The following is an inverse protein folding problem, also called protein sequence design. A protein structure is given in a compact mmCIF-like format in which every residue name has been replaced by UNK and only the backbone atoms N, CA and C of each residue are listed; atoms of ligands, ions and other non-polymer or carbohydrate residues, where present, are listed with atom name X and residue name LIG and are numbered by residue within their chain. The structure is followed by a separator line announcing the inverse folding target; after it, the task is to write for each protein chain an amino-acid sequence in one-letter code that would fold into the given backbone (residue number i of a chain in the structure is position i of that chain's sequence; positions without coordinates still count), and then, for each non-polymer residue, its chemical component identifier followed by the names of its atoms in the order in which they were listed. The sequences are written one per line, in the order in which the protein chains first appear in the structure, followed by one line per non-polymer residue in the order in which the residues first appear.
data_IF_250740716379
#
_entry.id   IF_250740716379
#
_cell.length_a   1.000
_cell.length_b   1.000
_cell.length_c   1.000
_cell.angle_alpha   90.00
_cell.angle_beta   90.00
_cell.angle_gamma   90.00
#
_symmetry.space_group_name_H-M   'P 1'
#
loop_
_entity.id
_entity.type
_entity.pdbx_description
1 polymer ?
#
# COMPACT_ATOMS: atom_id res chain seq x y z
N UNK A 1 -11.36 -4.60 -6.73
CA UNK A 1 -12.87 -4.68 -6.99
C UNK A 1 -13.14 -4.48 -8.01
N UNK A 2 -12.82 -3.66 -9.09
CA UNK A 2 -12.82 -3.63 -10.33
C UNK A 2 -13.33 -4.77 -11.25
N UNK A 3 -12.17 -6.11 -11.09
CA UNK A 3 -12.37 -7.28 -11.50
C UNK A 3 -14.07 -7.73 -11.18
N UNK A 4 -14.17 -7.95 -9.98
CA UNK A 4 -14.89 -8.23 -9.33
C UNK A 4 -16.87 -7.32 -9.89
N UNK A 5 -16.35 -6.52 -9.66
CA UNK A 5 -17.70 -5.31 -10.64
C UNK A 5 -17.87 -5.60 -12.10
N UNK A 6 -16.94 -6.49 -13.12
CA UNK A 6 -16.93 -6.79 -13.94
C UNK A 6 -16.99 -8.03 -14.31
N UNK A 7 -17.25 -8.87 -13.36
CA UNK A 7 -17.46 -10.28 -13.70
C UNK A 7 -19.18 -10.20 -12.88
N UNK A 8 -19.54 -9.27 -11.97
CA UNK A 8 -21.08 -9.60 -11.78
C UNK A 8 -22.28 -9.50 -12.77
N UNK A 9 -23.31 -10.33 -12.26
CA UNK A 9 -24.29 -10.21 -13.66
C UNK A 9 -24.83 -8.82 -14.02
N UNK A 10 -24.67 -7.53 -13.19
CA UNK A 10 -25.62 -6.58 -13.17
C UNK A 10 -24.71 -5.89 -14.70
N UNK A 11 -23.18 -6.13 -14.65
CA UNK A 11 -22.39 -5.01 -15.09
C UNK A 11 -22.58 -4.96 -16.45
N UNK A 12 -23.42 -5.71 -17.47
CA UNK A 12 -23.87 -5.44 -18.52
C UNK A 12 -25.14 -4.37 -18.65
N UNK A 13 -25.47 -4.33 -17.75
CA UNK A 13 -26.32 -3.01 -17.47
C UNK A 13 -26.12 -1.70 -17.13
N UNK A 14 -25.13 -2.13 -16.13
CA UNK A 14 -24.31 -0.70 -15.80
C UNK A 14 -23.40 -0.21 -16.66
N UNK A 15 -22.57 -1.04 -17.85
CA UNK A 15 -21.99 -0.50 -18.90
C UNK A 15 -22.74 0.41 -19.98
N UNK A 16 -24.16 -0.57 -20.31
CA UNK A 16 -25.44 0.17 -21.54
C UNK A 16 -25.35 1.51 -20.37
N UNK A 17 -26.19 1.96 -19.56
CA UNK A 17 -26.43 3.09 -18.71
C UNK A 17 -25.27 4.00 -18.69
N UNK A 18 -24.11 3.71 -18.40
CA UNK A 18 -23.21 4.93 -18.52
C UNK A 18 -22.70 5.02 -20.28
N UNK A 19 -22.86 4.03 -20.90
CA UNK A 19 -22.32 4.31 -22.20
C UNK A 19 -23.95 5.00 -22.52
N UNK A 20 -24.86 5.40 -22.23
CA UNK A 20 -25.99 5.69 -23.14
C UNK A 20 -25.88 7.39 -22.43
N UNK A 21 -25.66 7.53 -21.11
CA UNK A 21 -25.25 8.70 -20.33
C UNK A 21 -24.09 9.92 -21.06
N UNK A 22 -22.97 8.83 -21.61
CA UNK A 22 -21.70 9.66 -22.24
C UNK A 22 -22.54 10.34 -23.71
N UNK A 23 -23.34 8.81 -24.84
CA UNK A 23 -23.81 9.32 -25.74
C UNK A 23 -24.71 10.06 -25.70
N UNK A 24 -25.76 10.53 -24.77
CA UNK A 24 -26.34 11.64 -24.35
C UNK A 24 -25.70 12.90 -24.21
N UNK A 25 -24.80 12.85 -23.10
CA UNK A 25 -24.16 14.02 -23.18
C UNK A 25 -23.55 14.88 -24.62
N UNK A 26 -22.46 14.17 -25.21
CA UNK A 26 -21.94 13.94 -26.38
C UNK A 26 -22.96 14.68 -27.52
N UNK A 27 -24.29 14.12 -27.41
CA UNK A 27 -25.04 14.88 -28.24
C UNK A 27 -25.52 16.11 -27.94
N UNK A 28 -26.01 16.39 -26.61
CA UNK A 28 -26.07 18.08 -26.11
C UNK A 28 -24.99 18.78 -26.22
N UNK A 29 -23.69 18.31 -25.97
CA UNK A 29 -23.04 19.19 -26.96
C UNK A 29 -22.41 19.09 -28.17
N UNK A 30 -22.81 18.74 -29.10
CA UNK A 30 -22.50 18.73 -30.35
C UNK A 30 -22.33 19.69 -31.05
N UNK A 31 -21.55 20.51 -31.51
CA UNK A 31 -21.41 21.85 -32.47
C UNK A 31 -22.58 22.20 -33.37
N UNK A 32 -23.53 22.85 -33.28
CA UNK A 32 -24.41 23.51 -33.91
C UNK A 32 -24.58 24.67 -34.53
N UNK A 33 -24.83 24.99 -36.06
CA UNK A 33 -23.83 26.32 -36.83
C UNK A 33 -25.01 27.40 -36.00
N UNK A 34 -26.70 26.83 -35.70
CA UNK A 34 -27.30 27.84 -35.57
C UNK A 34 -27.89 27.37 -34.42
N UNK A 35 -27.81 28.51 -33.12
CA UNK A 35 -28.17 28.04 -32.09
C UNK A 35 -29.12 29.25 -31.23
N UNK A 36 -30.65 28.26 -31.65
CA UNK A 36 -32.11 29.15 -31.06
C UNK A 36 -32.85 28.53 -29.89
N UNK A 37 -33.73 29.12 -29.89
CA UNK A 37 -34.70 28.67 -28.56
C UNK A 37 -35.14 27.03 -28.84
N UNK A 38 -35.06 26.61 -29.65
CA UNK A 38 -35.19 25.09 -29.57
C UNK A 38 -33.78 24.52 -29.78
N UNK A 39 -33.17 24.69 -29.75
CA UNK A 39 -31.77 23.72 -29.84
C UNK A 39 -31.40 24.40 -28.24
N UNK A 40 -31.64 25.23 -27.45
CA UNK A 40 -31.50 25.22 -26.20
C UNK A 40 -32.22 24.28 -25.46
N UNK A 41 -33.84 24.43 -25.84
CA UNK A 41 -34.89 23.30 -24.98
C UNK A 41 -34.25 22.08 -25.14
N UNK A 42 -33.83 21.47 -26.80
CA UNK A 42 -33.24 20.29 -26.93
C UNK A 42 -32.00 20.03 -26.13
N UNK A 43 -31.55 20.80 -25.57
CA UNK A 43 -30.52 20.38 -25.46
C UNK A 43 -29.83 20.23 -23.38
N UNK A 44 -30.95 21.60 -23.41
CA UNK A 44 -31.70 21.14 -21.97
C UNK A 44 -32.52 19.80 -22.08
N UNK A 45 -33.06 18.79 -22.69
CA UNK A 45 -33.81 18.28 -22.28
C UNK A 45 -32.82 16.92 -22.33
N UNK A 46 -31.81 16.60 -23.33
CA UNK A 46 -30.91 15.83 -23.24
C UNK A 46 -29.99 15.54 -21.87
N UNK A 47 -29.42 17.22 -21.55
CA UNK A 47 -28.69 17.31 -20.29
C UNK A 47 -29.45 17.19 -19.23
N UNK A 48 -30.97 16.58 -18.96
CA UNK A 48 -31.56 16.27 -17.72
C UNK A 48 -31.83 14.87 -18.24
N UNK A 49 -31.96 13.98 -19.20
CA UNK A 49 -32.11 12.64 -19.35
C UNK A 49 -30.52 12.21 -19.19
N UNK A 50 -29.25 12.85 -19.63
CA UNK A 50 -27.84 12.30 -19.21
C UNK A 50 -27.80 12.41 -17.42
N UNK A 51 -28.53 13.56 -17.07
CA UNK A 51 -28.57 13.19 -15.48
C UNK A 51 -29.14 12.52 -14.63
N UNK A 52 -30.69 11.84 -15.49
CA UNK A 52 -30.98 10.98 -14.97
C UNK A 52 -30.46 9.77 -15.13
N UNK A 53 -30.35 9.00 -16.18
CA UNK A 53 -29.65 8.29 -16.28
C UNK A 53 -28.26 7.62 -15.80
N UNK A 54 -28.05 8.42 -15.31
CA UNK A 54 -26.38 8.75 -14.58
C UNK A 54 -26.67 8.69 -13.49
N UNK A 55 -27.64 9.14 -12.56
CA UNK A 55 -27.88 8.37 -10.95
C UNK A 55 -28.29 7.02 -11.25
N UNK A 56 -29.04 6.81 -12.04
CA UNK A 56 -29.36 5.27 -12.20
C UNK A 56 -28.36 4.24 -12.26
N UNK A 57 -26.86 4.68 -13.31
CA UNK A 57 -26.18 4.08 -13.09
C UNK A 57 -25.31 3.92 -11.95
N UNK A 58 -25.23 4.70 -11.38
CA UNK A 58 -24.73 5.64 -9.78
C UNK A 58 -25.48 4.59 -8.70
N UNK A 59 -26.59 4.09 -8.89
CA UNK A 59 -27.05 4.13 -7.70
C UNK A 59 -26.97 2.47 -8.15
N UNK A 60 -26.90 1.41 -9.14
CA UNK A 60 -26.50 0.07 -9.61
C UNK A 60 -25.52 -0.18 -9.44
N UNK A 61 -24.47 0.70 -9.80
CA UNK A 61 -23.18 0.70 -9.36
C UNK A 61 -22.97 0.40 -7.67
N UNK A 62 -23.60 1.20 -7.18
CA UNK A 62 -23.55 1.47 -5.39
C UNK A 62 -24.19 0.04 -5.21
N UNK A 63 -24.81 -0.43 -5.91
CA UNK A 63 -25.72 -1.59 -5.15
C UNK A 63 -24.60 -2.91 -5.68
N UNK A 64 -24.25 -2.86 -7.08
CA UNK A 64 -23.02 -3.86 -7.10
C UNK A 64 -22.40 -4.29 -6.13
N UNK A 65 -21.53 -2.89 -5.89
CA UNK A 65 -20.51 -2.72 -4.84
C UNK A 65 -20.71 -3.22 -3.27
N UNK A 66 -21.74 -2.74 -3.37
CA UNK A 66 -22.42 -3.29 -1.88
C UNK A 66 -22.65 -5.12 -1.45
N UNK A 67 -23.21 -5.42 -2.88
CA UNK A 67 -23.50 -6.92 -2.63
C UNK A 67 -21.98 -8.27 -2.86
N UNK A 68 -20.75 -6.76 -3.17
CA UNK A 68 -19.47 -7.71 -3.50
C UNK A 68 -19.31 -7.73 -1.97
N UNK A 69 -19.20 -6.64 -1.21
CA UNK A 69 -18.66 -6.32 0.06
C UNK A 69 -19.77 -7.00 0.81
N UNK A 70 -20.65 -7.61 1.08
CA UNK A 70 -21.97 -8.25 1.99
C UNK A 70 -21.18 -9.62 1.44
N UNK A 71 -20.81 -10.00 0.52
CA UNK A 71 -20.45 -11.43 0.05
C UNK A 71 -18.60 -11.39 0.56
N UNK A 72 -17.61 -10.82 0.64
CA UNK A 72 -16.61 -10.86 0.89
C UNK A 72 -16.48 -11.13 2.21
N UNK A 73 -15.57 -11.99 2.57
CA UNK A 73 -15.47 -12.98 3.74
C UNK A 73 -13.62 -11.85 4.38
N UNK A 74 -13.10 -11.01 3.67
CA UNK A 74 -11.92 -10.20 3.90
C UNK A 74 -12.11 -9.27 2.60
N UNK A 75 -12.05 -7.44 3.42
CA UNK A 75 -11.64 -6.78 2.74
C UNK A 75 -10.47 -6.04 3.28
N UNK A 76 -9.59 -5.81 2.29
CA UNK A 76 -8.47 -4.86 2.36
C UNK A 76 -7.99 -3.92 1.71
N UNK A 77 -8.02 -2.86 2.46
CA UNK A 77 -7.62 -1.51 2.30
C UNK A 77 -6.48 -0.56 2.66
N UNK A 78 -6.36 0.72 2.84
CA UNK A 78 -5.32 1.23 3.18
C UNK A 78 -6.12 1.50 4.85
N UNK A 79 -5.73 2.37 5.58
CA UNK A 79 -5.40 2.41 7.01
C UNK A 79 -6.88 4.07 6.89
N UNK A 80 -6.29 4.56 5.96
CA UNK A 80 -7.02 6.10 5.64
C UNK A 80 -8.28 5.35 4.52
N UNK A 81 -8.08 4.34 3.64
CA UNK A 81 -9.48 3.62 2.95
C UNK A 81 -10.03 3.41 4.02
N UNK A 82 -10.25 2.67 5.19
CA UNK A 82 -10.90 2.04 6.33
C UNK A 82 -12.33 3.27 6.20
N UNK A 83 -12.34 4.56 5.99
CA UNK A 83 -12.62 5.96 5.83
C UNK A 83 -14.06 5.96 4.99
N UNK A 84 -13.61 5.31 3.63
CA UNK A 84 -14.14 5.56 2.67
C UNK A 84 -15.59 5.24 2.68
N UNK A 85 -16.56 5.95 2.05
CA UNK A 85 -18.03 6.24 2.15
C UNK A 85 -18.55 4.36 2.10
N UNK A 86 -18.25 3.92 1.20
CA UNK A 86 -18.56 2.73 0.95
C UNK A 86 -18.46 1.46 2.17
N UNK A 87 -17.80 1.94 3.19
CA UNK A 87 -17.50 0.91 4.05
C UNK A 87 -17.71 1.88 5.58
N UNK A 88 -19.04 3.07 5.51
CA UNK A 88 -19.44 3.88 6.32
C UNK A 88 -20.65 2.88 6.94
N UNK A 89 -20.82 2.60 8.31
CA UNK A 89 -21.75 2.24 9.29
C UNK A 89 -21.42 0.52 9.09
N UNK A 90 -20.79 0.06 7.83
CA UNK A 90 -20.05 -1.61 8.55
C UNK A 90 -19.18 -1.43 9.94
N UNK A 91 -19.52 -2.63 10.35
CA UNK A 91 -19.05 -3.42 11.76
C UNK A 91 -18.09 -4.14 11.43
N UNK A 92 -17.03 -4.67 11.97
CA UNK A 92 -16.08 -6.15 11.29
C UNK A 92 -15.66 -6.94 13.05
N UNK A 93 -15.86 -8.30 12.82
CA UNK A 93 -14.97 -8.96 13.94
C UNK A 93 -13.89 -9.28 14.30
N UNK A 94 -12.68 -8.49 13.53
CA UNK A 94 -11.76 -8.33 13.73
C UNK A 94 -11.06 -7.58 12.42
N UNK A 95 -10.26 -6.71 13.38
CA UNK A 95 -9.23 -6.05 12.07
C UNK A 95 -7.91 -6.80 12.25
N UNK A 96 -7.23 -6.64 11.01
CA UNK A 96 -5.63 -6.97 11.19
C UNK A 96 -5.20 -5.88 10.23
N UNK A 97 -3.91 -5.17 11.40
CA UNK A 97 -3.57 -3.75 10.28
C UNK A 97 -1.81 -4.67 10.19
N UNK A 98 -1.00 -4.51 9.35
CA UNK A 98 -0.09 -5.36 8.74
C UNK A 98 1.10 -4.09 8.72
N UNK A 99 1.90 -3.89 8.70
CA UNK A 99 3.00 -3.43 8.89
C UNK A 99 2.88 -2.17 10.13
N UNK A 100 2.22 -2.34 11.20
CA UNK A 100 1.56 -1.93 12.40
C UNK A 100 2.78 -0.95 12.96
N UNK A 101 4.36 -1.23 12.46
CA UNK A 101 5.64 -0.78 13.61
C UNK A 101 5.43 0.59 12.76
N UNK A 102 5.18 0.68 11.34
CA UNK A 102 5.30 1.74 10.58
C UNK A 102 4.11 2.41 9.77
N UNK A 103 3.09 2.23 11.27
CA UNK A 103 1.87 2.83 11.24
C UNK A 103 1.97 4.10 11.89
N UNK A 104 1.39 5.38 11.66
CA UNK A 104 1.07 6.33 12.48
C UNK A 104 -0.26 5.91 13.46
N UNK A 105 -0.37 5.80 14.78
CA UNK A 105 -1.56 5.91 15.84
C UNK A 105 -2.80 6.44 15.25
N UNK A 106 -2.88 7.37 14.63
CA UNK A 106 -4.11 8.11 14.82
C UNK A 106 -4.61 7.43 12.94
N UNK A 107 -3.94 7.09 12.47
CA UNK A 107 -4.35 6.47 11.28
C UNK A 107 -5.26 5.08 11.74
N UNK A 108 -3.99 4.38 13.12
CA UNK A 108 -4.78 3.11 12.98
C UNK A 108 -6.21 2.69 13.61
N UNK A 109 -6.43 4.11 14.29
CA UNK A 109 -7.71 4.52 14.92
C UNK A 109 -8.66 3.98 13.46
N UNK A 110 -9.06 4.63 13.24
CA UNK A 110 -9.73 4.77 11.59
C UNK A 110 -10.63 3.34 11.87
N UNK A 111 -9.43 1.84 11.63
CA UNK A 111 -10.22 0.78 10.73
C UNK A 111 -10.41 0.55 12.26
N UNK A 112 -9.92 1.09 13.32
CA UNK A 112 -10.18 -0.31 14.92
C UNK A 112 -11.46 0.33 15.26
N UNK A 113 -12.12 1.53 15.42
CA UNK A 113 -13.63 1.87 15.40
C UNK A 113 -14.12 1.16 14.37
N UNK A 114 -14.35 0.42 14.05
CA UNK A 114 -14.95 -0.25 13.34
C UNK A 114 -15.20 -1.94 13.69
N UNK A 115 -14.31 -1.89 14.31
CA UNK A 115 -14.18 -3.65 14.63
C UNK A 115 -14.10 -3.77 15.93
N UNK A 116 -14.44 -5.26 16.23
CA UNK A 116 -14.37 -5.76 17.72
C UNK A 116 -13.08 -5.75 18.68
N UNK A 117 -12.03 -6.39 17.34
CA UNK A 117 -10.69 -7.39 17.91
C UNK A 117 -10.05 -6.07 17.07
N UNK A 118 -8.55 -6.10 17.79
CA UNK A 118 -7.58 -5.77 16.75
C UNK A 118 -6.95 -6.83 16.70
N UNK A 119 -6.17 -7.43 15.53
CA UNK A 119 -4.76 -8.10 15.62
C UNK A 119 -3.53 -6.83 14.77
N UNK A 120 -2.87 -6.45 15.48
CA UNK A 120 -1.00 -6.14 14.93
C UNK A 120 -0.05 -6.89 14.99
N UNK A 121 0.34 -6.98 13.35
CA UNK A 121 1.19 -7.20 12.92
C UNK A 121 2.53 -6.49 12.56
N UNK A 122 3.30 -6.71 12.49
CA UNK A 122 4.89 -5.85 12.56
C UNK A 122 5.66 -6.03 13.22
N UNK A 123 7.13 -5.25 12.86
CA UNK A 123 8.20 -5.09 13.61
C UNK A 123 8.22 -4.00 14.42
N UNK A 124 8.66 -3.74 15.57
CA UNK A 124 9.05 -2.56 16.16
C UNK A 124 10.61 -2.49 16.50
N UNK A 125 11.47 -3.33 15.68
CA UNK A 125 13.02 -3.12 15.61
C UNK A 125 13.41 -2.75 14.26
N UNK A 126 12.19 -2.51 13.27
CA UNK A 126 12.18 -2.14 11.99
C UNK A 126 12.37 -0.52 12.03
N UNK A 127 11.83 -0.12 10.71
CA UNK A 127 11.82 1.61 10.72
C UNK A 127 10.69 1.89 11.24
N UNK A 128 10.63 2.81 11.83
CA UNK A 128 9.67 3.75 12.17
C UNK A 128 8.63 4.41 11.63
N UNK A 129 7.56 5.10 11.60
CA UNK A 129 6.54 5.96 10.49
C UNK A 129 7.59 6.95 10.43
N UNK A 130 7.02 7.13 9.36
CA UNK A 130 8.43 8.63 8.61
C UNK A 130 7.02 10.08 9.42
N UNK A 131 7.74 10.74 10.35
CA UNK A 131 6.65 11.91 10.36
C UNK A 131 7.83 13.22 10.01
N UNK A 132 6.97 14.29 9.64
CA UNK A 132 8.03 15.12 8.48
C UNK A 132 8.30 16.13 9.95
N UNK A 133 7.19 16.56 10.72
CA UNK A 133 7.56 17.28 11.55
C UNK A 133 8.29 17.29 13.06
N UNK A 134 9.21 17.81 12.93
CA UNK A 134 10.56 16.96 14.01
C UNK A 134 9.46 17.50 15.65
N UNK A 135 8.98 18.33 15.58
CA UNK A 135 7.98 18.65 16.95
C UNK A 135 7.32 17.86 17.21
N UNK A 136 6.36 17.47 16.07
CA UNK A 136 5.30 16.40 16.91
C UNK A 136 5.89 14.97 17.38
N UNK A 137 7.13 14.84 16.08
CA UNK A 137 7.82 13.16 16.58
C UNK A 137 8.48 13.85 17.74
N UNK A 138 8.87 14.92 18.75
CA UNK A 138 9.18 14.68 19.70
C UNK A 138 8.32 14.71 20.92
N UNK A 139 6.64 15.04 20.29
CA UNK A 139 5.36 15.04 21.12
C UNK A 139 4.99 13.94 20.94
N UNK A 140 5.90 12.77 20.48
CA UNK A 140 5.13 11.30 20.90
C UNK A 140 4.66 10.58 19.48
N UNK A 141 4.64 11.39 18.33
CA UNK A 141 3.60 11.23 17.10
C UNK A 141 4.82 9.84 16.16
N UNK A 142 6.04 9.88 16.80
CA UNK A 142 6.81 8.77 16.13
C UNK A 142 6.08 7.23 17.05
N UNK A 143 6.44 7.34 18.77
CA UNK A 143 5.68 6.18 19.00
C UNK A 143 4.70 5.71 18.32
N UNK A 144 4.66 3.87 17.84
CA UNK A 144 3.46 3.83 17.22
C UNK A 144 2.54 3.36 18.70
N UNK A 145 1.32 2.92 17.97
CA UNK A 145 0.30 2.17 19.22
C UNK A 145 0.71 0.79 19.07
N UNK A 146 1.68 -0.28 18.39
CA UNK A 146 2.06 -1.39 17.55
C UNK A 146 3.36 -1.63 19.29
N UNK A 147 4.25 -0.77 19.00
CA UNK A 147 5.27 -0.51 20.19
C UNK A 147 4.76 -0.63 21.79
N UNK A 148 3.82 0.57 21.65
CA UNK A 148 2.89 0.82 23.38
C UNK A 148 2.18 -0.55 23.13
N UNK A 149 1.95 -1.27 22.68
CA UNK A 149 0.63 -2.63 22.79
C UNK A 149 1.94 -3.73 23.76
N UNK A 150 2.97 -3.66 22.77
CA UNK A 150 4.22 -4.91 22.57
C UNK A 150 4.63 -4.75 24.72
N UNK A 151 4.88 -3.06 24.58
CA UNK A 151 5.63 -2.58 26.32
C UNK A 151 4.49 -2.93 27.62
N UNK A 152 3.05 -2.88 27.06
CA UNK A 152 2.24 -2.86 27.82
C UNK A 152 1.25 -4.20 27.96
N UNK A 153 1.83 -5.01 27.04
CA UNK A 153 0.85 -6.56 26.94
C UNK A 153 2.15 -7.32 26.27
N UNK A 154 3.27 -7.45 26.70
CA UNK A 154 3.68 -8.96 26.19
C UNK A 154 3.72 -9.98 26.26
N UNK A 155 2.53 -10.18 27.14
CA UNK A 155 1.83 -11.62 27.07
C UNK A 155 1.01 -11.67 26.23
N UNK A 156 0.56 -10.48 25.22
CA UNK A 156 0.39 -11.09 24.07
C UNK A 156 0.74 -10.84 22.97
N UNK A 157 1.79 -10.70 23.06
CA UNK A 157 2.60 -10.76 21.58
C UNK A 157 3.61 -11.85 21.54
N UNK A 158 3.56 -12.52 20.16
CA UNK A 158 4.59 -13.48 19.84
C UNK A 158 5.11 -13.23 18.98
N UNK A 159 6.59 -13.84 19.09
CA UNK A 159 7.53 -13.25 18.04
C UNK A 159 7.64 -14.63 16.93
N UNK A 160 7.13 -14.20 15.19
CA UNK A 160 7.39 -14.97 14.74
C UNK A 160 8.84 -14.92 14.34
N UNK A 161 9.58 -16.49 14.81
CA UNK A 161 10.19 -16.86 14.93
C UNK A 161 11.40 -17.55 13.04
N UNK A 162 10.63 -17.99 12.64
CA UNK A 162 11.14 -19.04 11.57
C UNK A 162 10.69 -17.93 10.45
N UNK A 163 12.01 -17.34 9.55
CA UNK A 163 11.93 -16.91 8.52
C UNK A 163 12.45 -17.90 7.29
N UNK A 164 11.31 -17.36 6.06
CA UNK A 164 12.06 -18.07 4.43
C UNK A 164 12.27 -16.88 3.76
N UNK A 165 12.92 -16.22 4.16
CA UNK A 165 13.69 -15.47 3.05
C UNK A 165 15.07 -15.49 2.45
N UNK A 166 15.85 -15.74 3.31
CA UNK A 166 17.75 -15.20 3.50
C UNK A 166 18.23 -16.61 4.49
N UNK A 167 19.52 -16.49 3.60
CA UNK A 167 20.62 -17.34 4.22
C UNK A 167 20.85 -17.25 5.72
N UNK A 168 20.93 -17.96 6.75
CA UNK A 168 21.20 -18.18 7.86
C UNK A 168 22.07 -16.67 8.56
N UNK A 169 23.13 -16.65 7.45
CA UNK A 169 24.16 -15.76 8.19
C UNK A 169 23.95 -14.35 7.68
N UNK A 170 23.44 -14.12 6.66
CA UNK A 170 22.56 -13.02 6.50
C UNK A 170 21.19 -12.50 7.63
N UNK A 171 20.57 -13.15 8.23
CA UNK A 171 19.88 -13.77 9.29
C UNK A 171 20.16 -13.04 10.73
N UNK A 172 21.55 -13.76 10.85
CA UNK A 172 22.36 -14.06 12.18
C UNK A 172 22.61 -12.71 12.80
N UNK A 173 22.99 -11.64 12.28
CA UNK A 173 23.19 -10.14 12.47
C UNK A 173 22.21 -9.54 13.42
N UNK A 174 21.14 -9.41 12.81
CA UNK A 174 19.36 -9.05 12.96
C UNK A 174 19.12 -9.92 13.92
N UNK A 175 19.36 -11.17 14.34
CA UNK A 175 18.87 -12.29 15.05
C UNK A 175 19.60 -11.82 16.66
N UNK A 176 20.79 -11.61 16.34
CA UNK A 176 21.81 -11.71 17.60
C UNK A 176 21.19 -9.97 18.08
N UNK A 177 21.50 -9.01 17.44
CA UNK A 177 21.08 -7.79 18.07
C UNK A 177 19.71 -7.30 18.21
N UNK A 178 18.73 -7.73 17.88
CA UNK A 178 17.40 -7.52 17.66
C UNK A 178 16.51 -8.19 17.85
N UNK A 179 17.01 -9.84 18.31
CA UNK A 179 15.34 -10.94 18.47
C UNK A 179 16.31 -11.53 19.23
N UNK A 180 17.30 -11.82 20.18
CA UNK A 180 17.80 -12.47 21.23
C UNK A 180 18.18 -13.60 21.14
N UNK A 181 18.42 -13.99 19.73
CA UNK A 181 19.07 -15.26 18.92
C UNK A 181 17.97 -16.30 18.67
N UNK A 182 16.62 -15.60 18.50
CA UNK A 182 15.75 -16.18 18.78
C UNK A 182 15.20 -16.70 17.38
N UNK A 183 15.55 -15.82 16.05
CA UNK A 183 15.33 -16.06 14.78
C UNK A 183 16.12 -17.44 13.86
N UNK A 184 14.82 -18.17 13.61
CA UNK A 184 15.79 -19.25 12.91
C UNK A 184 15.10 -19.84 11.20
N UNK A 185 16.39 -19.69 10.21
CA UNK A 185 16.19 -19.99 8.94
C UNK A 185 15.95 -21.11 8.63
N UNK A 186 14.29 -21.19 8.16
CA UNK A 186 14.02 -22.18 7.70
C UNK A 186 15.25 -22.86 6.52
N UNK A 187 14.77 -24.37 6.64
CA UNK A 187 15.73 -25.35 5.75
C UNK A 187 15.89 -25.62 4.41
N UNK A 188 14.61 -24.37 3.83
CA UNK A 188 14.52 -24.18 2.29
C UNK A 188 15.46 -23.59 1.92
N UNK A 189 15.97 -22.45 2.99
CA UNK A 189 16.25 -20.89 2.23
C UNK A 189 18.01 -20.93 3.01
N UNK A 190 17.98 -21.81 4.15
CA UNK A 190 19.20 -21.32 5.11
C UNK A 190 20.74 -21.38 4.39
N UNK A 191 20.51 -21.97 3.67
CA UNK A 191 21.86 -22.41 2.96
C UNK A 191 22.19 -21.81 1.05
N UNK A 192 20.85 -21.40 0.96
CA UNK A 192 20.95 -20.74 -0.40
C UNK A 192 21.98 -20.19 -0.43
N UNK A 193 22.83 -20.05 -1.71
CA UNK A 193 23.73 -19.33 -2.30
C UNK A 193 23.69 -18.96 -3.48
N UNK A 194 23.83 -17.21 -4.09
CA UNK A 194 24.01 -17.04 -5.21
C UNK A 194 24.56 -17.98 -6.31
N UNK A 195 25.57 -18.34 -5.52
CA UNK A 195 26.68 -19.40 -6.71
C UNK A 195 27.37 -20.13 -5.23
N UNK A 196 27.86 -21.48 -6.08
CA UNK A 196 28.43 -22.00 -4.90
C UNK A 196 30.00 -21.43 -4.61
N UNK A 197 29.81 -22.15 -3.57
CA UNK A 197 31.58 -21.55 -2.82
C UNK A 197 31.58 -20.09 -2.43
N UNK A 198 30.42 -19.37 -2.74
CA UNK A 198 30.49 -17.65 -2.60
C UNK A 198 30.09 -17.67 -0.57
N UNK A 199 30.62 -16.48 -0.27
CA UNK A 199 29.85 -15.97 1.27
C UNK A 199 28.93 -15.11 1.10
N UNK A 200 28.34 -16.20 2.17
CA UNK A 200 26.85 -15.21 2.05
C UNK A 200 26.67 -13.70 2.12
N UNK A 201 27.09 -13.13 2.83
CA UNK A 201 27.87 -11.68 2.71
C UNK A 201 29.14 -11.47 2.66
N UNK A 202 29.34 -10.35 1.81
CA UNK A 202 30.60 -9.44 1.37
C UNK A 202 30.28 -8.20 2.36
N UNK A 203 31.47 -7.57 2.66
CA UNK A 203 31.84 -6.82 3.12
C UNK A 203 32.70 -5.50 2.18
N UNK A 204 32.36 -4.65 1.99
CA UNK A 204 32.70 -3.84 0.72
C UNK A 204 33.23 -2.57 1.82
N UNK A 205 33.97 -2.35 2.26
CA UNK A 205 34.67 -0.87 3.06
C UNK A 205 34.65 0.30 1.98
N UNK A 206 34.65 1.22 1.54
CA UNK A 206 34.77 2.64 1.11
C UNK A 206 35.22 3.78 1.42
N UNK A 207 35.38 3.24 2.73
CA UNK A 207 36.54 4.46 3.73
C UNK A 207 37.54 4.87 3.09
N UNK A 208 38.05 6.24 3.07
CA UNK A 208 38.92 6.64 2.49
C UNK A 208 39.36 6.58 1.02
N UNK A 209 38.62 5.94 0.32
CA UNK A 209 38.00 5.93 -1.32
C UNK A 209 37.84 7.36 -1.86
N UNK A 210 37.40 8.60 -1.17
CA UNK A 210 37.38 9.73 -1.48
C UNK A 210 36.00 10.12 -1.76
N UNK A 211 35.32 9.01 -1.37
CA UNK A 211 33.24 9.31 -1.69
C UNK A 211 32.59 10.19 -1.14
N UNK A 212 32.58 10.89 -1.51
CA UNK A 212 32.18 12.31 -0.76
C UNK A 212 30.19 12.22 -1.60
N UNK A 213 29.64 12.38 -0.31
CA UNK A 213 28.11 12.45 -0.28
C UNK A 213 27.80 13.91 -0.46
N UNK A 214 27.18 13.91 -1.49
CA UNK A 214 26.35 15.31 -2.40
C UNK A 214 25.12 15.33 -2.30
N UNK A 215 24.87 16.90 -2.13
CA UNK A 215 23.65 17.31 -1.96
C UNK A 215 22.48 17.90 -3.13
N UNK A 216 21.48 17.39 -3.62
CA UNK A 216 20.57 17.92 -4.46
C UNK A 216 20.02 19.75 -3.81
N UNK A 217 20.52 20.57 -5.09
CA UNK A 217 20.08 21.88 -4.13
C UNK A 217 18.63 21.92 -4.46
N UNK A 218 18.00 21.32 -5.16
CA UNK A 218 16.34 21.99 -5.53
C UNK A 218 15.41 20.42 -4.45
N UNK A 219 15.93 19.71 -4.65
CA UNK A 219 14.92 18.12 -3.67
C UNK A 219 15.85 18.13 -2.74
N UNK A 220 16.94 18.69 -2.10
CA UNK A 220 17.64 18.35 -0.99
C UNK A 220 18.27 16.73 -0.36
N UNK A 221 17.62 16.22 -1.92
CA UNK A 221 17.90 14.62 -1.65
C UNK A 221 19.38 14.93 -1.47
N UNK A 222 20.02 13.88 -0.36
CA UNK A 222 21.45 13.29 -0.62
C UNK A 222 21.99 12.10 -1.36
N UNK A 223 23.16 12.29 -1.84
CA UNK A 223 23.30 10.78 -3.07
C UNK A 223 24.97 11.08 -2.77
N UNK A 224 25.37 9.72 -3.51
CA UNK A 224 26.81 9.67 -3.05
C UNK A 224 27.28 8.76 -4.90
N UNK A 225 27.66 9.76 -5.78
CA UNK A 225 27.82 8.95 -6.96
C UNK A 225 28.61 7.65 -7.19
N UNK A 226 29.80 7.93 -6.28
CA UNK A 226 30.87 7.31 -6.34
C UNK A 226 30.45 5.74 -5.97
N UNK A 227 29.94 6.26 -4.81
CA UNK A 227 29.33 4.92 -4.21
C UNK A 227 27.88 3.95 -4.99
N UNK A 228 27.15 4.67 -5.92
CA UNK A 228 26.30 4.11 -6.62
C UNK A 228 27.13 3.40 -7.57
N UNK A 229 28.47 4.40 -8.63
CA UNK A 229 28.98 3.76 -9.58
C UNK A 229 29.61 2.20 -9.10
N UNK A 230 29.93 2.20 -7.89
CA UNK A 230 30.45 0.85 -7.38
C UNK A 230 29.47 -0.23 -7.09
N UNK A 231 28.50 0.58 -6.50
CA UNK A 231 27.17 -1.02 -6.53
C UNK A 231 26.32 -0.69 -8.03
N UNK A 232 26.70 -0.33 -8.70
CA UNK A 232 26.43 -0.68 -10.41
C UNK A 232 27.05 -2.14 -10.84
N UNK A 233 28.28 -1.59 -10.66
CA UNK A 233 29.77 -2.39 -11.26
C UNK A 233 29.76 -3.95 -10.04
N UNK A 234 29.34 -3.77 -9.50
CA UNK A 234 29.37 -5.16 -8.56
C UNK A 234 27.89 -6.33 -9.05
N UNK A 235 26.59 -5.16 -9.52
CA UNK A 235 25.37 -5.83 -9.91
C UNK A 235 25.92 -6.09 -10.99
N UNK A 236 26.97 -5.76 -11.98
CA UNK A 236 27.04 -5.84 -13.45
C UNK A 236 27.94 -7.08 -13.85
N UNK A 237 29.10 -7.43 -12.62
CA UNK A 237 29.86 -8.60 -12.06
C UNK A 237 29.20 -9.79 -12.02
N UNK A 238 27.97 -9.69 -10.62
CA UNK A 238 26.95 -10.46 -10.53
C UNK A 238 26.30 -11.26 -11.40
N UNK A 239 25.46 -9.82 -12.06
CA UNK A 239 24.82 -10.28 -13.43
C UNK A 239 25.80 -11.29 -14.27
N UNK A 240 26.81 -11.28 -14.89
CA UNK A 240 27.17 -11.46 -15.88
C UNK A 240 27.64 -13.31 -15.72
N UNK A 241 28.35 -13.09 -14.27
CA UNK A 241 28.41 -14.66 -13.25
C UNK A 241 27.38 -15.69 -13.27
N UNK A 242 25.89 -14.80 -12.94
CA UNK A 242 24.94 -15.97 -13.08
C UNK A 242 24.23 -16.25 -14.42
N UNK A 243 24.77 -15.32 -15.47
CA UNK A 243 24.30 -15.42 -16.73
C UNK A 243 22.83 -14.78 -17.17
N UNK A 244 22.57 -13.33 -16.98
CA UNK A 244 21.98 -12.94 -16.70
C UNK A 244 22.23 -11.54 -17.14
#
# INVERSE_FOLDING_TARGET
LDARITAHPEYSELRRLRKKTEELRNSAYKFKRNFGYEQKEERRLLVQQSKSIKADADLLEFYIINEILQQADVICCTLTGASHGLLKGKKFRTVFIDEAGQALEPACWIPILKAERVILAGDHFQLPPTVKSREAALKGLSSTMFERCIKQYPDKAVLLQVQYRMHEEIMQFSSQWFYDNKLIADAAVRQVLLRPNQTPVDFIDTAGCGYEESQDPETLSRFNEAEASLAIRQAEILAEEIGI
#
